data_IF_746264084422
#
_entry.id   IF_746264084422
#
_cell.length_a   1.000
_cell.length_b   1.000
_cell.length_c   1.000
_cell.angle_alpha   90.00
_cell.angle_beta   90.00
_cell.angle_gamma   90.00
#
_symmetry.space_group_name_H-M   'P 1'
#
loop_
_entity.id
_entity.type
_entity.pdbx_description
1 polymer ?
#
# COMPACT_ATOMS: atom_id res chain seq x y z
N UNK A 1 -10.96 10.27 -4.69
CA UNK A 1 -9.87 10.71 -5.12
C UNK A 1 -9.43 11.49 -6.81
N UNK A 2 -8.97 12.12 -7.50
CA UNK A 2 -9.07 12.80 -8.66
C UNK A 2 -7.91 12.51 -9.28
N UNK A 3 -7.71 10.42 -9.19
CA UNK A 3 -6.94 9.61 -9.72
C UNK A 3 -6.84 10.07 -11.10
N UNK A 4 -6.19 10.13 -12.15
CA UNK A 4 -6.30 9.90 -13.39
C UNK A 4 -5.54 9.16 -14.25
N UNK A 5 -5.75 8.33 -15.61
CA UNK A 5 -4.58 7.89 -16.52
C UNK A 5 -4.15 8.78 -17.86
N UNK A 6 -2.93 8.57 -18.08
CA UNK A 6 -2.60 9.22 -18.95
C UNK A 6 -2.45 8.11 -20.40
N UNK A 7 -3.73 8.15 -20.89
CA UNK A 7 -3.36 6.84 -22.04
C UNK A 7 -2.33 7.17 -23.47
N UNK A 8 -1.89 8.45 -23.53
CA UNK A 8 -1.57 8.76 -25.17
C UNK A 8 0.22 8.18 -25.17
N UNK A 9 0.30 8.04 -24.26
CA UNK A 9 2.36 7.29 -24.45
C UNK A 9 2.35 5.70 -24.44
N UNK A 10 3.80 5.41 -24.69
CA UNK A 10 4.16 3.96 -25.05
C UNK A 10 3.95 3.72 -23.24
N UNK A 11 4.19 3.93 -22.30
CA UNK A 11 3.81 3.99 -20.72
C UNK A 11 2.96 4.71 -21.05
N UNK A 12 1.68 4.09 -20.14
CA UNK A 12 0.65 4.88 -19.51
C UNK A 12 0.37 5.17 -18.37
N UNK A 13 0.53 6.32 -17.78
CA UNK A 13 0.93 7.22 -16.29
C UNK A 13 -0.42 7.39 -15.60
N UNK A 14 -0.50 6.91 -14.74
CA UNK A 14 -1.40 6.88 -13.37
C UNK A 14 -0.84 8.13 -12.51
N UNK A 15 -1.73 9.36 -13.07
CA UNK A 15 -1.37 10.45 -12.13
C UNK A 15 -2.17 10.83 -10.61
N UNK A 16 -1.60 11.08 -10.05
CA UNK A 16 -2.05 10.98 -8.25
C UNK A 16 -1.74 12.50 -8.20
N UNK A 17 -3.03 13.60 -7.90
CA UNK A 17 -3.00 14.89 -7.54
C UNK A 17 -2.49 14.95 -6.25
N UNK A 18 -1.70 15.84 -5.93
CA UNK A 18 -0.99 16.39 -4.56
C UNK A 18 -2.39 16.29 -3.72
N UNK A 19 -3.39 17.04 -4.58
CA UNK A 19 -4.64 17.58 -3.66
C UNK A 19 -5.27 16.67 -2.67
N UNK A 20 -5.20 15.17 -3.55
CA UNK A 20 -6.20 13.94 -3.04
C UNK A 20 -5.18 13.46 -2.01
N UNK A 21 -3.64 13.94 -1.41
CA UNK A 21 -3.16 12.91 -0.52
C UNK A 21 -3.40 13.87 1.18
N UNK A 22 -3.33 12.88 1.71
CA UNK A 22 -3.70 13.58 3.06
C UNK A 22 -2.44 14.22 3.69
N UNK A 23 -2.45 15.78 3.65
CA UNK A 23 -1.45 16.08 4.81
C UNK A 23 -1.30 15.95 6.16
N UNK A 24 0.21 15.54 6.14
CA UNK A 24 0.48 14.89 7.54
C UNK A 24 1.00 15.96 8.28
N UNK A 25 2.29 17.06 7.76
CA UNK A 25 2.62 17.76 8.18
C UNK A 25 3.72 18.84 7.55
N UNK A 26 4.34 19.81 7.50
CA UNK A 26 4.91 19.88 6.33
C UNK A 26 4.86 20.00 5.29
N UNK A 27 5.88 19.84 4.43
CA UNK A 27 5.53 18.95 3.11
C UNK A 27 5.92 17.24 2.80
N UNK A 28 5.15 16.74 4.34
CA UNK A 28 4.54 14.77 4.65
C UNK A 28 3.10 14.88 3.90
N UNK A 29 2.88 14.50 2.68
CA UNK A 29 1.86 13.58 2.47
C UNK A 29 1.56 12.31 2.83
N UNK A 30 0.25 11.66 2.95
CA UNK A 30 0.04 10.10 2.62
C UNK A 30 -0.87 9.53 1.77
N UNK A 31 -0.42 8.59 1.18
CA UNK A 31 -1.07 7.81 -0.28
C UNK A 31 -2.08 7.20 0.93
N UNK A 32 -3.23 6.58 0.36
CA UNK A 32 -3.87 5.48 1.17
C UNK A 32 -4.34 4.52 -0.24
N UNK A 33 -2.96 3.64 -0.16
CA UNK A 33 -3.19 2.57 -1.56
C UNK A 33 -4.60 1.96 -1.86
N UNK A 34 -5.51 1.71 -0.81
CA UNK A 34 -6.31 0.76 -1.12
C UNK A 34 -7.86 1.89 -1.66
N UNK A 35 -7.83 3.39 -1.34
CA UNK A 35 -8.32 4.14 -2.18
C UNK A 35 -7.84 4.18 -3.46
N UNK A 36 -6.41 4.45 -3.50
CA UNK A 36 -5.99 4.19 -5.21
C UNK A 36 -6.68 3.29 -5.94
N UNK A 37 -6.44 2.03 -5.38
CA UNK A 37 -6.66 0.71 -5.87
C UNK A 37 -7.85 1.09 -5.81
N UNK A 38 -9.19 1.45 -5.26
CA UNK A 38 -10.25 1.31 -5.53
C UNK A 38 -10.79 2.41 -6.77
N UNK A 39 -10.19 3.59 -7.11
CA UNK A 39 -9.97 4.69 -7.81
C UNK A 39 -9.79 3.93 -9.23
N UNK A 40 -8.37 3.19 -9.39
CA UNK A 40 -7.58 2.61 -10.75
C UNK A 40 -8.92 1.33 -11.04
N UNK A 41 -9.40 0.92 -10.45
CA UNK A 41 -10.65 -0.02 -10.58
C UNK A 41 -11.55 0.79 -11.25
N UNK A 42 -12.02 1.85 -10.87
CA UNK A 42 -13.23 2.47 -11.23
C UNK A 42 -12.62 3.13 -12.71
N UNK A 43 -11.18 3.45 -13.32
CA UNK A 43 -11.40 4.19 -14.38
C UNK A 43 -10.60 3.15 -15.20
N UNK A 44 -10.38 1.86 -14.81
CA UNK A 44 -10.18 0.35 -16.01
C UNK A 44 -11.82 0.18 -16.28
N UNK A 45 -12.81 0.46 -15.46
CA UNK A 45 -14.40 0.18 -15.64
C UNK A 45 -14.71 1.01 -16.12
N UNK A 46 -13.68 2.25 -16.82
CA UNK A 46 -14.73 3.32 -17.37
C UNK A 46 -14.77 3.23 -18.97
N UNK A 47 -15.70 4.17 -19.61
CA UNK A 47 -15.65 3.98 -21.22
C UNK A 47 -14.27 3.93 -22.07
N UNK A 48 -13.09 4.94 -21.16
CA UNK A 48 -11.87 4.81 -22.41
C UNK A 48 -10.76 3.62 -20.98
N UNK A 49 -11.41 3.48 -19.81
CA UNK A 49 -10.16 2.34 -19.19
C UNK A 49 -10.78 1.29 -19.91
N UNK A 50 -11.74 0.71 -20.43
CA UNK A 50 -12.13 -0.44 -20.82
C UNK A 50 -11.26 -1.26 -21.99
N UNK A 51 -10.91 -0.69 -22.69
CA UNK A 51 -9.90 -1.17 -23.97
C UNK A 51 -8.88 -1.45 -22.96
N UNK A 52 -7.86 -1.03 -22.42
CA UNK A 52 -6.88 -0.98 -21.47
C UNK A 52 -6.64 -2.30 -20.39
N UNK A 53 -5.38 -2.70 -20.50
CA UNK A 53 -5.18 -4.16 -19.56
C UNK A 53 -5.41 -3.65 -18.29
N UNK A 54 -5.21 -4.57 -17.30
CA UNK A 54 -5.44 -4.25 -15.64
C UNK A 54 -3.99 -3.25 -15.18
N UNK A 55 -4.12 -2.17 -14.33
CA UNK A 55 -3.46 -1.15 -13.70
C UNK A 55 -2.09 -2.11 -12.82
N UNK A 56 -3.51 -3.37 -12.18
CA UNK A 56 -2.51 -3.71 -11.03
C UNK A 56 -2.95 -5.23 -10.55
N UNK A 57 -2.12 -5.53 -9.77
CA UNK A 57 -2.43 -6.83 -9.06
C UNK A 57 -3.00 -6.40 -7.87
N UNK A 58 -3.92 -7.11 -7.00
CA UNK A 58 -4.30 -7.03 -5.95
C UNK A 58 -4.77 -8.40 -5.09
N UNK A 59 -3.96 -8.78 -3.90
CA UNK A 59 -4.17 -9.76 -3.09
C UNK A 59 -4.78 -9.00 -1.77
N UNK A 60 -6.07 -9.86 -1.06
CA UNK A 60 -6.48 -9.06 0.08
C UNK A 60 -5.75 -9.45 1.34
N UNK A 61 -5.84 -8.74 2.74
CA UNK A 61 -5.39 -9.82 3.53
C UNK A 61 -5.30 -10.97 4.06
N UNK A 62 -4.65 -11.06 4.45
CA UNK A 62 -4.71 -12.79 4.71
C UNK A 62 -3.89 -13.13 5.82
N UNK A 63 -4.52 -14.14 6.40
CA UNK A 63 -3.89 -14.54 7.66
C UNK A 63 -2.98 -15.74 7.62
N UNK A 64 -1.74 -16.12 7.79
CA UNK A 64 -1.45 -17.09 7.74
C UNK A 64 -0.46 -17.31 9.40
N UNK A 65 -0.77 -18.36 9.74
CA UNK A 65 -0.13 -19.07 11.29
C UNK A 65 -0.37 -17.92 12.19
N UNK A 66 -1.48 -17.29 11.90
CA UNK A 66 -2.30 -16.46 13.36
C UNK A 66 -1.28 -14.80 13.26
N UNK A 67 -0.79 -14.99 11.84
CA UNK A 67 -0.44 -13.41 11.04
C UNK A 67 -0.62 -13.06 10.33
N UNK A 68 -1.69 -11.88 10.65
CA UNK A 68 -2.37 -10.78 9.44
C UNK A 68 -1.35 -10.44 9.02
N UNK A 69 -1.44 -10.70 7.34
CA UNK A 69 -0.66 -9.59 6.81
C UNK A 69 -1.28 -8.67 5.51
N UNK A 70 -1.44 -7.62 5.70
CA UNK A 70 -1.40 -6.17 4.94
C UNK A 70 -1.60 -6.74 3.54
N UNK A 71 -2.72 -6.25 3.32
CA UNK A 71 -3.30 -6.58 1.42
C UNK A 71 -2.18 -6.19 0.40
N UNK A 72 -1.85 -6.63 -0.44
CA UNK A 72 -0.68 -6.43 -1.24
C UNK A 72 -1.35 -6.11 -2.78
N UNK A 73 -1.15 -4.60 -3.17
CA UNK A 73 -1.39 -4.03 -4.06
C UNK A 73 0.14 -3.81 -5.00
N UNK A 74 0.23 -4.18 -6.31
CA UNK A 74 1.30 -4.05 -7.27
C UNK A 74 0.95 -3.75 -8.14
N UNK A 75 1.54 -2.13 -8.87
CA UNK A 75 1.31 -1.83 -9.80
C UNK A 75 2.02 -2.75 -10.93
N UNK A 76 1.36 -2.95 -11.98
CA UNK A 76 1.93 -3.55 -13.22
C UNK A 76 2.63 -2.80 -14.30
N UNK A 77 3.70 -3.48 -14.35
CA UNK A 77 4.92 -3.13 -15.35
C UNK A 77 5.79 -3.90 -15.94
N UNK A 78 6.89 -3.71 -17.20
CA UNK A 78 7.63 -4.12 -17.91
C UNK A 78 8.09 -5.44 -16.80
N UNK A 79 8.49 -4.95 -15.83
CA UNK A 79 9.39 -5.75 -15.02
C UNK A 79 8.51 -6.57 -14.38
N UNK A 80 7.59 -7.03 -14.28
CA UNK A 80 6.72 -7.67 -13.27
C UNK A 80 5.44 -8.06 -14.01
N UNK A 81 5.52 -7.80 -15.42
CA UNK A 81 4.28 -8.54 -15.97
C UNK A 81 4.55 -8.63 -17.31
N UNK A 82 3.92 -9.46 -18.42
CA UNK A 82 3.55 -9.74 -19.19
C UNK A 82 2.84 -9.06 -20.33
N UNK A 83 2.10 -8.19 -19.47
CA UNK A 83 1.18 -7.21 -19.98
C UNK A 83 1.84 -5.93 -21.21
N UNK A 84 1.37 -5.96 -22.53
CA UNK A 84 1.58 -4.47 -23.58
C UNK A 84 1.16 -3.49 -22.81
N UNK A 85 0.33 -2.94 -22.27
CA UNK A 85 -0.08 -1.88 -21.45
C UNK A 85 0.80 -1.88 -20.40
N UNK A 86 1.79 -1.33 -20.08
CA UNK A 86 2.37 -0.74 -18.86
C UNK A 86 2.60 0.31 -18.31
N UNK A 87 2.22 0.53 -16.94
CA UNK A 87 1.78 1.70 -15.68
C UNK A 87 3.18 1.83 -15.09
N UNK A 88 3.47 3.40 -15.29
CA UNK A 88 4.08 4.49 -13.90
C UNK A 88 3.37 5.14 -13.16
N UNK A 89 3.49 5.36 -12.39
CA UNK A 89 3.15 6.25 -11.30
C UNK A 89 3.58 7.50 -10.95
N UNK A 90 2.61 8.59 -11.43
CA UNK A 90 3.60 10.14 -11.05
C UNK A 90 2.65 10.93 -10.28
N UNK A 91 3.03 11.30 -9.06
CA UNK A 91 2.45 12.48 -8.27
C UNK A 91 2.36 13.93 -8.90
N UNK A 92 2.00 14.58 -8.84
CA UNK A 92 1.43 15.97 -9.64
C UNK A 92 1.27 16.77 -9.05
N UNK A 93 2.05 18.19 -9.01
CA UNK A 93 2.71 18.34 -9.55
C UNK A 93 4.31 17.44 -9.63
N UNK A 94 5.46 17.76 -9.82
CA UNK A 94 6.31 17.16 -9.90
C UNK A 94 7.41 17.69 -9.02
N UNK A 95 7.29 17.84 -7.80
CA UNK A 95 7.74 19.34 -6.71
C UNK A 95 8.69 19.09 -5.60
N UNK A 96 9.08 19.32 -4.81
CA UNK A 96 9.78 18.81 -3.83
C UNK A 96 8.57 18.57 -2.45
N UNK A 97 8.03 17.43 -2.23
CA UNK A 97 7.52 17.29 -1.04
C UNK A 97 7.80 15.66 -0.97
N UNK A 98 7.07 14.94 0.29
CA UNK A 98 7.47 13.78 0.34
C UNK A 98 5.88 12.83 0.60
N UNK A 99 5.72 11.97 -0.06
CA UNK A 99 4.59 11.02 -0.30
C UNK A 99 4.79 9.41 0.47
N UNK A 100 4.01 9.73 1.98
CA UNK A 100 4.34 8.50 2.51
C UNK A 100 3.37 7.26 2.09
N UNK A 101 3.74 6.05 2.28
CA UNK A 101 2.63 5.16 1.52
C UNK A 101 2.30 4.42 2.71
N UNK A 102 0.79 4.03 2.34
CA UNK A 102 -0.17 3.37 3.51
C UNK A 102 -1.38 2.64 3.22
N UNK A 103 -1.24 1.59 3.54
CA UNK A 103 -2.59 0.71 3.60
C UNK A 103 -2.33 -1.08 3.00
N UNK A 104 -1.27 -0.89 2.78
CA UNK A 104 -1.24 -2.54 1.59
C UNK A 104 0.51 -2.21 1.39
N UNK A 105 0.79 -3.68 1.40
CA UNK A 105 2.38 -3.64 0.88
C UNK A 105 2.44 -3.31 -0.80
N UNK A 106 3.46 -2.78 -1.19
CA UNK A 106 3.06 -2.28 -2.65
C UNK A 106 4.76 -2.11 -3.17
N UNK A 107 4.18 -1.58 -4.42
CA UNK A 107 5.87 -1.25 -5.39
C UNK A 107 6.01 -0.01 -6.03
N UNK A 108 5.08 0.84 -4.98
CA UNK A 108 5.04 2.34 -6.13
C UNK A 108 6.04 3.34 -5.66
N UNK A 109 7.36 2.99 -4.87
CA UNK A 109 8.43 3.60 -4.72
C UNK A 109 9.50 2.98 -5.39
N UNK A 110 9.23 2.14 -6.25
CA UNK A 110 10.37 1.65 -7.41
C UNK A 110 10.62 2.48 -8.29
N UNK A 111 11.87 2.96 -8.32
CA UNK A 111 12.38 3.82 -9.26
C UNK A 111 13.23 2.94 -10.29
N UNK A 112 13.58 2.09 -9.90
CA UNK A 112 14.77 1.11 -10.83
C UNK A 112 14.07 0.36 -11.52
N UNK A 113 12.48 -0.18 -11.46
CA UNK A 113 12.05 -0.39 -12.70
C UNK A 113 10.75 0.11 -12.81
N UNK A 114 11.41 1.49 -13.11
CA UNK A 114 10.31 2.72 -13.75
C UNK A 114 8.72 2.63 -13.27
N UNK A 115 8.74 2.06 -11.94
CA UNK A 115 7.15 2.36 -11.46
C UNK A 115 7.25 3.57 -11.12
N UNK A 116 8.31 4.38 -10.04
CA UNK A 116 7.77 5.62 -10.01
C UNK A 116 8.37 6.72 -10.56
N UNK A 117 7.68 7.42 -11.66
CA UNK A 117 8.28 8.42 -12.54
C UNK A 117 8.64 9.99 -11.96
N UNK A 118 7.93 10.16 -10.78
CA UNK A 118 9.22 11.51 -10.09
C UNK A 118 10.07 11.47 -10.14
N UNK A 119 10.42 13.01 -10.75
CA UNK A 119 12.06 13.15 -10.04
C UNK A 119 12.58 13.79 -9.05
N UNK A 120 11.63 14.22 -8.80
CA UNK A 120 12.06 15.45 -6.90
C UNK A 120 10.73 14.82 -6.04
N UNK A 121 9.67 14.75 -6.07
CA UNK A 121 9.18 13.77 -4.94
C UNK A 121 9.84 12.90 -4.62
N UNK A 122 9.81 12.65 -3.10
CA UNK A 122 10.64 11.46 -2.71
C UNK A 122 9.24 10.47 -1.99
N UNK A 123 9.55 9.31 -2.33
CA UNK A 123 7.97 8.88 -1.80
C UNK A 123 9.12 7.43 -0.88
N UNK A 124 8.18 7.70 0.25
CA UNK A 124 8.58 6.54 1.75
C UNK A 124 7.70 5.68 1.54
N UNK A 125 7.90 4.54 1.32
CA UNK A 125 7.56 3.23 1.53
C UNK A 125 7.26 2.89 3.07
N UNK A 126 6.24 2.41 3.57
CA UNK A 126 6.66 1.85 5.13
C UNK A 126 5.97 0.00 4.57
N UNK A 127 6.41 -0.43 3.93
CA UNK A 127 5.59 -1.41 3.53
C UNK A 127 5.94 -2.18 2.23
N UNK A 128 7.73 -2.30 2.28
CA UNK A 128 8.17 -3.05 1.83
C UNK A 128 7.97 -4.38 1.82
N UNK A 129 7.45 -5.28 1.12
CA UNK A 129 7.18 -7.03 1.77
C UNK A 129 6.94 -7.44 3.18
N UNK A 130 6.39 -7.29 3.49
CA UNK A 130 6.72 -8.10 4.96
C UNK A 130 5.37 -6.96 6.21
N UNK A 131 4.64 -6.03 5.53
CA UNK A 131 4.02 -5.43 6.48
C UNK A 131 2.52 -6.38 7.17
N UNK A 132 2.77 -6.52 8.78
CA UNK A 132 2.11 -7.57 9.50
C UNK A 132 1.05 -6.59 9.95
N UNK A 133 -0.25 -6.78 9.75
CA UNK A 133 -1.28 -5.84 10.57
C UNK A 133 -1.15 -6.03 11.95
N UNK A 134 -0.51 -5.09 12.68
CA UNK A 134 -0.42 -4.77 14.35
C UNK A 134 -1.74 -4.57 14.83
N UNK A 135 -3.13 -5.45 14.82
CA UNK A 135 -4.25 -5.52 15.86
C UNK A 135 -3.31 -5.31 16.98
N UNK A 136 -3.75 -3.92 17.81
CA UNK A 136 -3.09 -3.71 18.69
C UNK A 136 -3.47 -4.19 20.19
N UNK A 137 -2.61 -4.97 20.91
CA UNK A 137 -2.89 -6.30 21.46
C UNK A 137 -1.28 -6.56 21.64
N UNK A 138 -1.55 -7.78 22.75
CA UNK A 138 0.01 -8.33 23.59
C UNK A 138 0.53 -9.18 22.64
N UNK A 139 0.44 -9.28 21.23
CA UNK A 139 0.65 -10.13 20.70
C UNK A 139 0.87 -11.95 21.23
N UNK A 140 -0.04 -12.38 21.89
CA UNK A 140 0.41 -13.52 23.00
C UNK A 140 -1.17 -14.53 22.35
N UNK A 141 -0.76 -15.49 21.51
CA UNK A 141 -1.89 -16.17 21.27
C UNK A 141 -2.85 -16.97 22.06
N UNK A 142 -4.08 -17.37 21.97
CA UNK A 142 -4.75 -17.70 23.18
C UNK A 142 -3.98 -18.49 23.76
N UNK A 143 -3.53 -19.40 23.77
CA UNK A 143 -2.62 -20.64 24.66
C UNK A 143 -1.80 -19.74 25.64
N UNK A 144 -1.08 -18.81 25.20
CA UNK A 144 -0.47 -18.24 25.62
C UNK A 144 -0.80 -17.20 26.73
N UNK A 145 -1.92 -16.63 26.38
CA UNK A 145 -2.89 -15.87 27.01
C UNK A 145 -3.03 -16.72 28.32
N UNK A 146 -3.84 -17.83 27.99
CA UNK A 146 -4.44 -18.96 28.96
C UNK A 146 -3.15 -19.61 29.74
N UNK A 147 -1.83 -19.41 29.93
CA UNK A 147 -0.95 -19.43 30.16
C UNK A 147 -0.57 -18.87 31.08
N UNK A 148 -0.59 -17.08 30.53
CA UNK A 148 -0.04 -15.68 31.58
C UNK A 148 -1.47 -15.61 33.09
N UNK A 149 -2.50 -15.93 32.00
CA UNK A 149 -4.01 -16.22 33.22
C UNK A 149 -3.58 -16.79 34.30
N UNK A 150 -2.83 -18.23 34.28
CA UNK A 150 -2.59 -19.32 35.12
C UNK A 150 -1.83 -18.69 36.05
N UNK A 151 -0.31 -18.09 35.39
CA UNK A 151 0.56 -17.65 36.26
C UNK A 151 0.41 -16.80 37.20
N UNK A 152 -0.42 -15.71 36.71
CA UNK A 152 -1.05 -14.60 37.34
C UNK A 152 -1.67 -15.33 38.57
N UNK A 153 -2.63 -16.24 38.28
CA UNK A 153 -3.34 -17.01 39.46
C UNK A 153 -2.62 -17.52 40.43
N UNK A 154 -1.26 -18.62 40.40
CA UNK A 154 -0.79 -18.80 41.00
C UNK A 154 0.17 -18.00 41.91
N UNK A 155 0.47 -16.86 41.18
CA UNK A 155 1.52 -15.79 41.37
C UNK A 155 0.35 -14.84 42.16
N UNK A 156 -0.72 -14.58 42.57
CA UNK A 156 -1.63 -14.36 43.63
C UNK A 156 -1.55 -15.17 44.66
N UNK A 157 -1.86 -16.37 44.45
CA UNK A 157 -2.17 -17.45 45.60
C UNK A 157 -0.93 -17.44 46.43
N UNK A 158 0.16 -17.27 45.78
CA UNK A 158 1.21 -16.81 46.34
C UNK A 158 1.77 -16.00 46.94
N UNK A 159 1.10 -14.42 47.12
CA UNK A 159 1.19 -13.53 47.38
C UNK A 159 2.25 -12.69 47.25
N UNK A 160 3.01 -12.96 45.43
CA UNK A 160 3.69 -12.21 44.77
C UNK A 160 3.10 -11.16 44.36
N UNK A 161 3.65 -9.72 44.39
CA UNK A 161 3.15 -8.67 43.68
C UNK A 161 3.48 -8.13 42.22
#
# INVERSE_FOLDING_TARGET
>A
MATTIDYSGATLRIIIPQADLTLISGSLYELNTNTLRTDLKALEAADTGIVFQDTHNHNTEVIVAGVTFARLIEILNASNSTQTDVYEVFFSPDTTYSVRLAGSNNNIFDLENAILANTVTQVISQNSAGLVTINTGSGLSTAENAQLMKTLTVAKFLGLK
#
